data_IF_699744746268
#
_entry.id   IF_699744746268
#
_cell.length_a   1.000
_cell.length_b   1.000
_cell.length_c   1.000
_cell.angle_alpha   90.00
_cell.angle_beta   90.00
_cell.angle_gamma   90.00
#
_symmetry.space_group_name_H-M   'P 1'
#
loop_
_entity.id
_entity.type
_entity.pdbx_description
1 polymer ?
#
# COMPACT_ATOMS: atom_id res chain seq x y z
N UNK A 1 7.36 61.73 3.19
CA UNK A 1 8.67 60.75 2.39
C UNK A 1 9.21 60.02 3.98
N UNK A 2 8.43 58.99 4.56
CA UNK A 2 9.42 57.81 5.01
C UNK A 2 8.77 56.89 5.09
N UNK A 3 9.80 55.60 5.10
CA UNK A 3 8.99 54.25 4.36
C UNK A 3 8.78 53.00 5.71
N UNK A 4 7.76 52.48 4.85
CA UNK A 4 7.47 51.54 5.96
C UNK A 4 7.82 50.15 6.31
N UNK A 5 8.08 49.93 7.16
CA UNK A 5 9.23 48.91 7.10
C UNK A 5 8.43 47.78 7.77
N UNK A 6 8.12 46.74 6.75
CA UNK A 6 7.32 45.56 6.56
C UNK A 6 8.12 44.45 7.07
N UNK A 7 7.96 43.54 8.14
CA UNK A 7 9.01 42.20 8.49
C UNK A 7 8.25 41.30 8.33
N UNK A 8 8.69 40.60 7.07
CA UNK A 8 8.41 39.32 6.39
C UNK A 8 9.31 38.36 7.07
N UNK A 9 8.72 37.70 8.15
CA UNK A 9 9.21 35.91 8.76
C UNK A 9 8.80 35.22 7.55
N UNK A 10 9.86 35.10 6.74
CA UNK A 10 9.87 33.55 6.33
C UNK A 10 9.85 32.60 7.49
N UNK A 11 9.01 31.60 7.93
CA UNK A 11 8.70 30.45 8.43
C UNK A 11 9.16 29.12 7.32
N UNK A 12 10.66 28.83 7.44
CA UNK A 12 11.15 27.72 6.76
C UNK A 12 10.61 26.25 6.90
N UNK A 13 9.25 26.08 6.81
CA UNK A 13 8.70 24.66 6.82
C UNK A 13 10.11 23.50 6.70
N UNK A 14 10.43 23.39 7.99
CA UNK A 14 11.63 21.98 7.55
C UNK A 14 10.43 20.74 7.76
N UNK A 15 9.91 20.24 6.41
CA UNK A 15 9.11 19.10 6.57
C UNK A 15 10.11 18.13 7.03
N UNK A 16 9.76 17.43 7.90
CA UNK A 16 10.71 15.74 7.87
C UNK A 16 10.65 14.91 7.41
N UNK A 17 11.55 14.33 6.66
CA UNK A 17 11.50 13.48 5.71
C UNK A 17 11.27 11.95 6.56
N UNK A 18 10.21 11.94 6.33
CA UNK A 18 9.70 10.45 6.86
C UNK A 18 9.83 9.21 5.92
N UNK A 19 10.33 8.45 6.52
CA UNK A 19 10.92 7.09 5.43
C UNK A 19 9.53 6.23 5.64
N UNK A 20 8.75 6.64 4.70
CA UNK A 20 7.21 6.40 4.45
C UNK A 20 7.43 4.71 3.74
N UNK A 21 8.40 4.21 3.28
CA UNK A 21 8.23 3.05 2.38
C UNK A 21 7.52 2.24 2.28
N UNK A 22 7.38 1.81 3.38
CA UNK A 22 5.81 0.27 3.84
C UNK A 22 4.45 1.04 4.15
N UNK A 23 4.33 2.18 4.69
CA UNK A 23 2.93 2.45 5.00
C UNK A 23 2.22 2.45 4.37
N UNK A 24 2.36 2.89 2.95
CA UNK A 24 1.86 3.45 1.65
C UNK A 24 1.50 2.43 0.45
N UNK A 25 2.48 1.01 0.66
CA UNK A 25 2.94 -0.29 -0.18
C UNK A 25 1.18 -0.53 -0.44
N UNK A 26 0.10 -1.22 0.29
CA UNK A 26 -1.17 -1.00 0.02
C UNK A 26 -1.72 -0.09 -0.74
N UNK A 27 -1.60 1.57 -0.42
CA UNK A 27 -2.71 2.07 -0.93
C UNK A 27 -2.08 2.20 -2.65
N UNK A 28 -0.80 2.21 -3.05
CA UNK A 28 -0.02 2.59 -3.89
C UNK A 28 -0.48 1.13 -5.27
N UNK A 29 -0.63 0.04 -4.30
CA UNK A 29 -0.41 -0.99 -5.70
C UNK A 29 -2.47 -1.18 -6.03
N UNK A 30 -3.21 -0.73 -4.74
CA UNK A 30 -4.52 -0.98 -4.72
C UNK A 30 -4.93 0.26 -6.15
N UNK A 31 -4.21 1.67 -6.29
CA UNK A 31 -4.62 2.78 -7.08
C UNK A 31 -3.92 2.36 -8.17
N UNK A 32 -2.72 2.00 -8.15
CA UNK A 32 -1.89 1.38 -9.99
C UNK A 32 -2.79 0.41 -10.66
N UNK A 33 -3.27 -0.91 -9.61
CA UNK A 33 -3.88 -1.51 -10.48
C UNK A 33 -5.39 -1.45 -10.55
N UNK A 34 -5.93 -0.20 -9.96
CA UNK A 34 -7.24 0.41 -9.75
C UNK A 34 -8.42 -0.78 -9.60
N UNK A 35 -7.84 -1.39 -7.96
CA UNK A 35 -8.64 -2.83 -7.68
C UNK A 35 -9.55 -2.16 -6.86
N UNK A 36 -11.32 -2.76 -6.90
CA UNK A 36 -12.20 -2.11 -6.01
C UNK A 36 -11.28 -2.16 -4.64
N UNK A 37 -12.00 -1.40 -3.85
CA UNK A 37 -12.31 -0.96 -2.64
C UNK A 37 -12.39 -2.34 -1.54
N UNK A 38 -13.90 -2.85 -2.03
CA UNK A 38 -15.09 -3.86 -1.74
C UNK A 38 -13.56 -5.01 -1.29
N UNK A 39 -12.86 -5.54 -2.05
CA UNK A 39 -12.32 -6.47 -2.31
C UNK A 39 -11.03 -6.17 -0.93
N UNK A 40 -10.99 -5.61 0.06
CA UNK A 40 -10.50 -5.49 0.85
C UNK A 40 -10.77 -5.25 2.55
N UNK A 41 -12.03 -5.66 2.09
CA UNK A 41 -13.34 -5.31 3.20
C UNK A 41 -12.30 -7.14 3.97
N UNK A 42 -12.83 -6.97 5.48
CA UNK A 42 -12.64 -8.37 6.47
C UNK A 42 -13.37 -8.21 7.59
N UNK A 43 -13.80 -9.36 8.21
CA UNK A 43 -14.05 -9.23 10.00
C UNK A 43 -12.92 -9.93 10.66
N UNK A 44 -12.17 -10.75 9.92
CA UNK A 44 -11.30 -11.42 10.74
C UNK A 44 -9.83 -11.29 10.07
N UNK A 45 -8.94 -11.98 10.37
CA UNK A 45 -7.32 -12.59 9.43
C UNK A 45 -7.97 -13.84 8.58
N UNK A 46 -8.50 -14.50 9.18
CA UNK A 46 -9.01 -15.78 8.15
C UNK A 46 -10.00 -15.28 6.79
N UNK A 47 -10.18 -13.98 6.71
CA UNK A 47 -10.94 -13.56 5.11
C UNK A 47 -9.94 -12.56 4.63
N UNK A 48 -8.80 -12.45 5.21
CA UNK A 48 -7.56 -12.41 4.42
C UNK A 48 -6.41 -13.57 3.64
N UNK A 49 -6.36 -13.12 2.48
CA UNK A 49 -5.31 -13.88 1.64
C UNK A 49 -4.34 -13.11 1.39
N UNK A 50 -3.02 -13.65 0.91
CA UNK A 50 -1.66 -12.61 -0.45
C UNK A 50 -1.92 -13.73 -1.01
N UNK A 51 -1.76 -12.35 -2.48
CA UNK A 51 -2.04 -12.69 -3.71
C UNK A 51 -0.66 -11.89 -4.77
N UNK A 52 0.16 -13.01 -4.95
CA UNK A 52 1.39 -12.48 -6.11
C UNK A 52 1.02 -10.83 -6.98
N UNK A 53 2.00 -9.86 -6.37
CA UNK A 53 2.21 -8.52 -7.31
C UNK A 53 3.68 -8.84 -8.13
N UNK A 54 3.67 -8.75 -9.66
CA UNK A 54 4.69 -9.27 -10.05
C UNK A 54 5.66 -8.24 -9.88
N UNK A 55 6.92 -8.73 -9.67
CA UNK A 55 8.11 -8.14 -9.03
C UNK A 55 7.99 -7.00 -7.42
N UNK A 56 7.03 -7.17 -6.82
CA UNK A 56 6.73 -6.40 -5.53
C UNK A 56 6.31 -7.60 -4.89
N UNK A 57 5.95 -6.82 -3.27
CA UNK A 57 5.34 -7.41 -2.28
C UNK A 57 3.73 -8.29 -2.63
N UNK A 58 3.77 -9.66 -1.94
CA UNK A 58 2.65 -9.86 -1.77
C UNK A 58 1.83 -8.72 -1.44
N UNK A 59 0.30 -8.78 -2.18
CA UNK A 59 -0.90 -7.89 -1.42
C UNK A 59 -1.97 -8.48 -0.43
N UNK A 60 -2.50 -8.38 0.09
CA UNK A 60 -3.37 -8.75 1.17
C UNK A 60 -4.58 -8.14 0.60
N UNK A 61 -6.16 -9.54 0.22
CA UNK A 61 -6.98 -9.24 -0.21
C UNK A 61 -7.84 -10.23 0.26
N UNK A 62 -9.32 -9.45 0.56
CA UNK A 62 -10.04 -10.86 0.73
C UNK A 62 -10.26 -12.29 0.14
N UNK A 63 -10.14 -12.96 0.62
CA UNK A 63 -10.35 -14.12 0.32
C UNK A 63 -10.86 -14.20 -0.65
N UNK A 64 -12.43 -14.16 -0.98
CA UNK A 64 -13.39 -13.87 -1.59
C UNK A 64 -13.22 -13.25 -3.01
N UNK A 65 -12.17 -12.45 -2.80
CA UNK A 65 -12.23 -11.96 -4.54
C UNK A 65 -10.11 -12.38 -4.73
N UNK A 66 -10.35 -13.44 -4.46
CA UNK A 66 -8.55 -13.60 -4.86
C UNK A 66 -7.88 -13.67 -5.90
N UNK A 67 -8.94 -14.41 -6.86
CA UNK A 67 -8.65 -14.86 -8.36
C UNK A 67 -8.63 -13.65 -8.92
N UNK A 68 -10.01 -12.72 -9.02
CA UNK A 68 -9.62 -11.60 -9.79
C UNK A 68 -8.82 -10.93 -9.50
N UNK A 69 -8.78 -10.57 -8.19
CA UNK A 69 -7.51 -9.80 -7.64
C UNK A 69 -6.32 -10.41 -8.41
N UNK A 70 -5.55 -11.67 -8.48
CA UNK A 70 -4.72 -12.27 -8.90
C UNK A 70 -4.60 -11.66 -10.85
N UNK A 71 -5.84 -11.90 -11.47
CA UNK A 71 -5.98 -11.50 -12.83
C UNK A 71 -5.59 -10.34 -12.98
N UNK A 72 -6.36 -8.94 -12.01
CA UNK A 72 -6.42 -7.48 -11.96
C UNK A 72 -4.89 -6.97 -11.80
N UNK A 73 -3.77 -7.88 -11.17
CA UNK A 73 -2.73 -7.49 -10.93
C UNK A 73 -1.11 -8.44 -11.58
N UNK A 74 -2.14 -9.13 -12.31
CA UNK A 74 -1.19 -9.49 -13.49
C UNK A 74 -1.12 -9.04 -15.15
N UNK A 75 -2.89 -8.20 -15.00
CA UNK A 75 -2.71 -7.40 -16.14
C UNK A 75 -2.26 -6.19 -15.98
N UNK A 76 -2.06 -5.71 -14.70
CA UNK A 76 -1.72 -4.33 -14.35
C UNK A 76 -0.31 -4.23 -14.03
N UNK A 77 0.42 -5.38 -14.07
CA UNK A 77 2.37 -5.60 -14.10
C UNK A 77 2.40 -6.25 -15.11
N UNK A 78 1.98 -6.35 -16.50
CA UNK A 78 2.41 -7.37 -17.57
C UNK A 78 3.85 -7.18 -17.80
N UNK A 79 4.70 -6.06 -17.32
CA UNK A 79 6.37 -6.67 -17.42
C UNK A 79 7.35 -6.58 -17.09
N UNK A 80 7.04 -7.73 -15.69
CA UNK A 80 7.30 -8.15 -14.97
C UNK A 80 8.01 -9.36 -14.71
N UNK A 81 9.15 -10.09 -14.70
CA UNK A 81 9.47 -11.63 -15.19
C UNK A 81 9.83 -12.00 -14.00
N UNK A 82 9.51 -11.35 -13.11
CA UNK A 82 10.10 -12.11 -11.38
C UNK A 82 9.36 -12.28 -10.68
N UNK A 83 9.25 -13.39 -9.39
CA UNK A 83 8.35 -13.28 -8.82
C UNK A 83 8.22 -12.86 -7.61
N UNK A 84 6.97 -12.43 -7.24
CA UNK A 84 6.87 -11.63 -5.84
C UNK A 84 7.54 -12.13 -4.38
N UNK A 85 7.96 -11.05 -3.71
CA UNK A 85 9.23 -11.52 -2.44
C UNK A 85 7.89 -11.83 -1.42
N UNK A 86 8.84 -12.90 -1.10
CA UNK A 86 7.54 -14.11 0.35
C UNK A 86 7.43 -13.34 2.05
N UNK A 87 8.12 -11.81 1.92
CA UNK A 87 8.65 -11.83 3.38
C UNK A 87 7.52 -10.77 4.06
N UNK A 88 6.26 -11.18 3.55
CA UNK A 88 4.95 -10.92 4.38
C UNK A 88 3.59 -11.55 4.74
N UNK A 89 2.49 -11.07 5.70
CA UNK A 89 1.92 -11.55 5.98
C UNK A 89 0.54 -10.45 5.79
N UNK A 90 -0.50 -11.60 5.58
CA UNK A 90 -2.13 -10.91 5.43
C UNK A 90 -2.80 -10.89 7.14
N UNK A 91 -2.73 -9.69 7.62
CA UNK A 91 -3.98 -9.75 8.69
C UNK A 91 -5.28 -8.90 8.65
N UNK A 92 -6.28 -8.40 9.35
CA UNK A 92 -7.48 -7.83 9.25
C UNK A 92 -6.96 -7.27 10.49
N UNK A 93 -7.01 -5.66 9.91
CA UNK A 93 -6.76 -4.66 10.80
C UNK A 93 -7.30 -3.48 10.07
N UNK A 94 -8.46 -3.02 11.39
CA UNK A 94 -9.87 -1.42 10.69
C UNK A 94 -10.84 -2.16 10.44
N UNK A 95 -11.14 -3.68 10.02
CA UNK A 95 -11.98 -4.17 9.08
C UNK A 95 -11.00 -4.28 7.93
N UNK A 96 -9.84 -4.00 7.31
CA UNK A 96 -9.29 -3.85 6.21
C UNK A 96 -8.25 -5.13 6.04
N UNK A 97 -8.14 -5.81 4.89
CA UNK A 97 -6.96 -6.90 4.45
C UNK A 97 -5.76 -5.95 4.97
N UNK A 98 -4.89 -5.74 5.16
CA UNK A 98 -3.27 -5.33 5.29
C UNK A 98 -2.18 -6.43 4.68
N UNK A 99 -1.63 -5.89 3.81
CA UNK A 99 -0.40 -6.34 4.32
C UNK A 99 1.10 -5.93 5.24
N UNK A 100 1.49 -6.65 5.83
CA UNK A 100 2.56 -6.32 7.16
C UNK A 100 3.64 -7.23 6.75
N UNK A 101 5.37 -6.94 7.02
CA UNK A 101 6.22 -7.55 6.77
C UNK A 101 6.22 -8.83 8.12
N UNK A 102 6.23 -9.84 7.58
CA UNK A 102 6.50 -10.99 8.35
C UNK A 102 7.27 -11.10 9.44
N UNK A 103 7.02 -11.25 10.73
CA UNK A 103 7.81 -11.18 11.60
C UNK A 103 8.61 -12.45 11.61
N UNK A 104 10.24 -12.47 11.19
CA UNK A 104 11.04 -13.46 11.35
C UNK A 104 11.52 -13.17 12.89
N UNK A 105 11.24 -14.76 13.27
CA UNK A 105 11.36 -15.40 14.48
C UNK A 105 12.95 -15.84 14.72
#
# INVERSE_FOLDING_TARGET
MKRNLGLLFLIASLQPAVAHHLDDYDARIRAEASLPQEWFACKSSEDCALVSVPCQSDLAVNTAYRDEAREALINAFPFCLGASTSDTEASCSKRQCVTSPSKKE
#
